data_IF_249418349787
#
_entry.id   IF_249418349787
#
_cell.length_a   1.000
_cell.length_b   1.000
_cell.length_c   1.000
_cell.angle_alpha   90.00
_cell.angle_beta   90.00
_cell.angle_gamma   90.00
#
_symmetry.space_group_name_H-M   'P 1'
#
loop_
_entity.id
_entity.type
_entity.pdbx_description
1 polymer ?
#
# COMPACT_ATOMS: atom_id res chain seq x y z
N UNK A 1 -30.70 -13.63 84.83
CA UNK A 1 -29.43 -13.47 84.32
C UNK A 1 -29.13 -12.93 83.33
N UNK A 2 -29.13 -12.03 82.68
CA UNK A 2 -28.28 -11.31 81.11
C UNK A 2 -27.17 -11.18 81.32
N UNK A 3 -26.09 -11.60 80.20
CA UNK A 3 -25.02 -11.35 79.89
C UNK A 3 -24.00 -12.74 79.41
N UNK A 4 -24.30 -13.69 78.76
CA UNK A 4 -23.32 -14.38 78.29
C UNK A 4 -23.54 -14.57 76.62
N UNK A 5 -24.78 -14.32 76.27
CA UNK A 5 -24.74 -14.57 74.65
C UNK A 5 -24.01 -13.12 73.69
N UNK A 6 -23.84 -12.18 74.16
CA UNK A 6 -23.49 -10.87 72.92
C UNK A 6 -22.04 -11.35 73.08
N UNK A 7 -21.25 -12.35 73.85
CA UNK A 7 -20.03 -12.54 73.19
C UNK A 7 -19.75 -13.26 72.23
N UNK A 8 -20.60 -14.38 72.27
CA UNK A 8 -20.59 -15.55 71.50
C UNK A 8 -20.83 -15.32 69.88
N UNK A 9 -21.73 -14.44 69.77
CA UNK A 9 -22.72 -13.85 68.57
C UNK A 9 -21.13 -12.45 67.65
N UNK A 10 -20.60 -11.82 69.01
CA UNK A 10 -19.59 -11.03 68.36
C UNK A 10 -18.34 -12.35 67.76
N UNK A 11 -18.06 -13.54 68.09
CA UNK A 11 -16.91 -13.90 67.65
C UNK A 11 -17.70 -15.16 66.63
N UNK A 12 -18.93 -14.85 66.26
CA UNK A 12 -19.43 -15.43 65.31
C UNK A 12 -19.38 -14.60 63.62
N UNK A 13 -19.67 -13.14 64.32
CA UNK A 13 -20.02 -12.43 63.37
C UNK A 13 -18.02 -11.97 62.85
N UNK A 14 -17.03 -11.96 63.86
CA UNK A 14 -15.67 -12.03 63.20
C UNK A 14 -15.46 -13.09 62.72
N UNK A 15 -15.79 -14.30 63.10
CA UNK A 15 -15.59 -15.57 62.76
C UNK A 15 -16.30 -15.58 61.03
N UNK A 16 -17.23 -14.84 60.62
CA UNK A 16 -18.11 -15.08 59.88
C UNK A 16 -17.58 -13.68 58.64
N UNK A 17 -17.03 -12.95 59.24
CA UNK A 17 -16.21 -11.83 58.44
C UNK A 17 -14.76 -12.10 58.30
N UNK A 18 -13.77 -12.92 58.39
CA UNK A 18 -12.66 -14.22 58.10
C UNK A 18 -13.13 -14.74 57.14
N UNK A 19 -14.13 -15.44 57.27
CA UNK A 19 -14.67 -16.58 55.71
C UNK A 19 -14.90 -15.41 54.68
N UNK A 20 -14.70 -14.34 54.37
CA UNK A 20 -15.23 -13.76 53.58
C UNK A 20 -13.78 -12.60 53.22
N UNK A 21 -13.07 -12.63 53.73
CA UNK A 21 -11.56 -12.38 53.40
C UNK A 21 -10.54 -12.79 53.09
N UNK A 22 -10.89 -14.95 53.20
CA UNK A 22 -9.91 -15.39 52.53
C UNK A 22 -10.13 -15.95 50.97
N UNK A 23 -9.72 -15.14 50.20
CA UNK A 23 -9.25 -15.22 48.98
C UNK A 23 -8.30 -16.75 48.55
N UNK A 24 -9.43 -17.42 48.46
CA UNK A 24 -8.75 -18.67 47.95
C UNK A 24 -9.73 -19.19 47.41
N UNK A 25 -9.29 -18.94 45.67
CA UNK A 25 -9.34 -19.18 44.30
C UNK A 25 -10.21 -18.78 43.57
N UNK A 26 -9.61 -17.45 43.22
CA UNK A 26 -9.89 -16.84 41.78
C UNK A 26 -8.62 -16.73 41.18
N UNK A 27 -8.69 -18.12 40.58
CA UNK A 27 -7.93 -18.53 38.91
C UNK A 27 -8.62 -17.20 37.98
N UNK A 28 -8.00 -15.93 38.17
CA UNK A 28 -8.58 -15.33 37.04
C UNK A 28 -8.29 -15.58 35.87
N UNK A 29 -8.71 -15.61 34.69
CA UNK A 29 -8.55 -16.30 33.99
C UNK A 29 -7.40 -15.41 33.08
N UNK A 30 -6.55 -16.25 32.26
CA UNK A 30 -5.68 -15.13 31.78
C UNK A 30 -6.52 -14.12 30.86
N UNK A 31 -5.46 -12.88 30.61
CA UNK A 31 -5.90 -11.76 29.71
C UNK A 31 -6.64 -11.99 28.91
N UNK A 32 -5.79 -13.11 28.13
CA UNK A 32 -6.34 -13.76 26.63
C UNK A 32 -7.66 -14.28 26.42
N UNK A 33 -8.12 -14.99 27.71
CA UNK A 33 -9.19 -14.98 27.70
C UNK A 33 -10.62 -14.30 28.11
N UNK A 34 -10.01 -13.36 28.17
CA UNK A 34 -11.42 -11.79 28.37
C UNK A 34 -11.17 -11.50 26.84
N UNK A 35 -10.27 -11.97 25.73
CA UNK A 35 -10.45 -11.31 24.16
C UNK A 35 -11.37 -12.49 23.59
N UNK A 36 -12.29 -12.74 23.46
CA UNK A 36 -13.51 -13.61 22.93
C UNK A 36 -12.98 -12.91 21.46
N UNK A 37 -12.99 -13.84 20.95
CA UNK A 37 -12.44 -13.44 19.08
C UNK A 37 -13.98 -13.47 18.75
N UNK A 38 -14.53 -12.55 18.48
CA UNK A 38 -15.92 -11.88 17.87
C UNK A 38 -16.36 -13.62 17.21
N UNK A 39 -17.33 -14.25 17.97
CA UNK A 39 -17.64 -15.34 16.49
C UNK A 39 -17.94 -15.28 15.25
N UNK A 40 -17.65 -15.80 14.38
CA UNK A 40 -17.47 -15.54 12.72
C UNK A 40 -19.49 -15.93 12.50
N UNK A 41 -19.80 -14.52 11.66
CA UNK A 41 -20.88 -14.83 11.70
C UNK A 41 -21.75 -15.95 10.73
N UNK A 42 -22.94 -16.70 10.87
CA UNK A 42 -23.33 -17.87 11.09
C UNK A 42 -22.69 -18.19 9.12
N UNK A 43 -23.23 -17.03 8.65
CA UNK A 43 -23.12 -17.09 7.09
C UNK A 43 -21.42 -17.51 6.74
N UNK A 44 -20.54 -17.28 7.35
CA UNK A 44 -19.22 -17.21 7.01
C UNK A 44 -18.64 -18.72 7.95
N UNK A 45 -19.29 -19.41 9.20
CA UNK A 45 -19.13 -20.50 9.12
C UNK A 45 -19.71 -21.70 8.59
N UNK A 46 -20.45 -21.53 8.11
CA UNK A 46 -21.61 -22.07 6.74
C UNK A 46 -20.51 -22.47 5.28
N UNK A 47 -20.13 -21.21 5.35
CA UNK A 47 -19.14 -21.10 3.82
C UNK A 47 -17.68 -22.04 3.82
N UNK A 48 -17.13 -21.70 5.32
CA UNK A 48 -15.96 -22.30 5.92
C UNK A 48 -15.59 -23.56 5.98
N UNK A 49 -17.07 -24.10 6.65
CA UNK A 49 -17.16 -25.86 5.93
C UNK A 49 -17.97 -25.96 5.41
N UNK A 50 -18.37 -24.90 4.08
CA UNK A 50 -18.83 -26.65 2.89
C UNK A 50 -17.21 -25.66 1.71
N UNK A 51 -16.10 -25.04 1.78
CA UNK A 51 -15.08 -25.50 1.69
C UNK A 51 -14.11 -26.28 2.06
N UNK A 52 -14.08 -26.78 3.18
CA UNK A 52 -13.52 -27.78 3.76
C UNK A 52 -14.12 -28.90 3.43
N UNK A 53 -15.47 -29.15 3.16
CA UNK A 53 -15.83 -30.43 2.80
C UNK A 53 -15.74 -30.65 1.40
N UNK A 54 -15.11 -29.12 0.22
CA UNK A 54 -14.96 -29.51 -0.89
C UNK A 54 -13.77 -29.90 -1.25
N UNK A 55 -12.43 -29.35 -0.05
CA UNK A 55 -11.26 -29.42 -0.63
C UNK A 55 -10.68 -30.98 -0.59
N UNK A 56 -10.33 -31.16 -1.75
CA UNK A 56 -9.31 -32.71 -1.73
C UNK A 56 -8.51 -33.15 -0.71
N UNK A 57 -8.71 -34.05 -0.31
CA UNK A 57 -7.56 -34.21 0.96
C UNK A 57 -5.91 -34.11 0.26
N UNK A 58 -5.20 -33.43 1.11
CA UNK A 58 -3.90 -32.92 0.71
C UNK A 58 -3.75 -31.49 -0.13
N UNK A 59 -5.27 -30.66 -0.15
CA UNK A 59 -5.02 -29.88 -0.85
C UNK A 59 -4.72 -28.58 -0.04
N UNK A 60 -4.07 -27.30 -1.16
CA UNK A 60 -3.52 -26.29 0.69
C UNK A 60 -4.15 -24.67 -0.05
N UNK A 61 -5.02 -24.33 0.87
CA UNK A 61 -5.71 -22.95 0.31
C UNK A 61 -4.55 -21.79 0.01
N UNK A 62 -4.84 -21.24 -1.72
CA UNK A 62 -3.59 -20.38 -1.75
C UNK A 62 -4.06 -18.73 -1.80
N UNK A 63 -4.29 -18.00 -1.20
CA UNK A 63 -4.77 -16.33 -1.27
C UNK A 63 -3.70 -16.06 -2.12
N UNK A 64 -4.35 -14.88 -3.51
CA UNK A 64 -3.49 -13.89 -4.00
C UNK A 64 -2.56 -12.97 -2.21
N UNK A 65 -1.44 -12.56 -3.31
CA UNK A 65 -0.34 -12.68 -2.50
C UNK A 65 -0.52 -10.49 -2.42
N UNK A 66 -0.52 -10.06 -3.78
CA UNK A 66 -0.37 -8.80 -3.70
C UNK A 66 -1.91 -8.27 -3.81
N UNK A 67 -2.24 -8.02 -2.94
CA UNK A 67 -3.88 -7.10 -2.70
C UNK A 67 -3.59 -6.53 -1.00
N UNK A 68 -4.26 -5.66 -1.00
CA UNK A 68 -4.67 -4.69 0.31
C UNK A 68 -5.10 -5.67 1.53
N UNK A 69 -5.64 -6.68 1.07
CA UNK A 69 -6.12 -7.91 2.44
C UNK A 69 -6.03 -8.99 1.97
N UNK A 70 -5.21 -9.77 2.24
CA UNK A 70 -5.11 -11.03 1.97
C UNK A 70 -5.95 -12.04 2.81
N UNK A 71 -6.82 -13.00 2.05
CA UNK A 71 -8.39 -13.76 2.36
C UNK A 71 -7.91 -14.98 1.87
N UNK A 72 -8.59 -15.87 2.55
CA UNK A 72 -8.73 -17.59 2.35
C UNK A 72 -9.86 -17.75 1.10
N UNK A 73 -10.43 -16.70 0.78
CA UNK A 73 -10.98 -16.49 -0.10
C UNK A 73 -11.55 -15.23 -0.50
N UNK A 74 -12.29 -15.00 -1.89
CA UNK A 74 -13.41 -13.74 -2.20
C UNK A 74 -14.23 -13.88 -2.19
N UNK A 75 -14.86 -12.83 -2.18
CA UNK A 75 -16.48 -12.55 -2.40
C UNK A 75 -16.86 -11.78 -3.44
N UNK A 76 -17.44 -12.19 -4.67
CA UNK A 76 -17.41 -11.50 -5.36
C UNK A 76 -18.74 -11.73 -6.12
N UNK A 77 -19.48 -10.76 -7.07
CA UNK A 77 -20.93 -10.65 -7.25
C UNK A 77 -20.55 -11.28 -8.77
N UNK A 78 -20.34 -12.60 -9.35
CA UNK A 78 -19.63 -12.80 -10.33
C UNK A 78 -20.99 -13.23 -11.49
N UNK A 79 -21.72 -13.23 -11.31
CA UNK A 79 -23.34 -12.96 -12.26
C UNK A 79 -24.08 -11.98 -12.17
N UNK A 80 -23.67 -10.87 -11.84
CA UNK A 80 -24.29 -9.49 -11.42
C UNK A 80 -25.66 -9.65 -10.75
N UNK A 81 -25.90 -10.34 -9.86
CA UNK A 81 -27.34 -10.50 -9.23
C UNK A 81 -27.53 -9.91 -8.00
N UNK A 82 -26.18 -8.94 -7.63
CA UNK A 82 -26.31 -8.56 -6.25
C UNK A 82 -25.85 -9.29 -4.90
N UNK A 83 -25.48 -10.07 -5.14
CA UNK A 83 -24.85 -11.77 -4.34
C UNK A 83 -23.46 -11.95 -4.99
N UNK A 84 -23.14 -12.01 -3.84
CA UNK A 84 -21.69 -12.48 -4.21
C UNK A 84 -21.43 -14.17 -4.17
N UNK A 85 -21.04 -14.24 -5.27
CA UNK A 85 -20.21 -16.16 -4.84
C UNK A 85 -18.70 -15.66 -4.36
N UNK A 86 -18.84 -17.05 -3.18
CA UNK A 86 -17.26 -17.13 -2.88
C UNK A 86 -16.48 -18.11 -3.75
N UNK A 87 -15.09 -17.58 -3.65
CA UNK A 87 -14.18 -18.09 -4.70
C UNK A 87 -12.77 -18.57 -4.07
N UNK A 88 -12.50 -19.69 -4.04
CA UNK A 88 -11.09 -20.34 -3.08
C UNK A 88 -10.25 -20.82 -4.19
N UNK A 89 -8.84 -20.55 -3.85
CA UNK A 89 -8.19 -20.77 -4.58
C UNK A 89 -6.77 -21.83 -4.03
N UNK A 90 -7.14 -23.04 -4.25
CA UNK A 90 -5.68 -24.09 -3.63
C UNK A 90 -4.97 -24.61 -4.47
N UNK A 91 -4.17 -25.42 -4.05
CA UNK A 91 -2.65 -25.82 -4.52
C UNK A 91 -2.99 -27.64 -4.78
N UNK A 92 -2.57 -28.38 -5.24
CA UNK A 92 -2.40 -29.92 -4.69
C UNK A 92 -1.23 -30.35 -5.76
N UNK A 93 -0.75 -31.39 -5.05
CA UNK A 93 0.44 -31.71 -5.69
C UNK A 93 -0.14 -32.47 -7.03
N UNK A 94 0.33 -32.69 -8.30
CA UNK A 94 -0.13 -33.62 -9.48
C UNK A 94 1.19 -34.02 -10.35
N UNK A 95 1.38 -35.00 -10.34
CA UNK A 95 2.49 -35.72 -11.37
C UNK A 95 4.10 -34.77 -10.94
N UNK A 96 4.43 -34.20 -9.55
CA UNK A 96 5.81 -33.53 -9.82
C UNK A 96 5.69 -32.02 -9.64
N UNK A 97 3.87 -31.49 -9.90
CA UNK A 97 3.98 -30.11 -10.21
C UNK A 97 2.66 -29.89 -9.58
N UNK A 98 2.86 -28.38 -9.18
CA UNK A 98 1.63 -27.93 -8.58
C UNK A 98 0.56 -27.29 -9.15
N UNK A 99 -1.10 -27.70 -9.27
CA UNK A 99 -1.66 -27.20 -10.09
C UNK A 99 -2.22 -26.47 -8.98
N UNK A 100 -2.17 -25.24 -9.92
CA UNK A 100 -3.51 -24.37 -9.03
C UNK A 100 -5.04 -24.69 -9.45
N UNK A 101 -6.09 -25.08 -8.65
CA UNK A 101 -7.73 -25.05 -8.88
C UNK A 101 -8.55 -23.82 -8.80
N UNK A 102 -9.34 -23.63 -8.60
CA UNK A 102 -10.69 -22.36 -8.49
C UNK A 102 -11.41 -23.60 -7.92
N UNK A 103 -12.30 -23.26 -6.72
CA UNK A 103 -13.80 -23.49 -6.20
C UNK A 103 -14.48 -22.71 -6.62
N UNK A 104 -15.79 -22.61 -7.02
CA UNK A 104 -16.75 -21.06 -7.16
C UNK A 104 -17.74 -21.72 -6.48
N UNK A 105 -18.04 -21.58 -5.29
CA UNK A 105 -19.58 -21.32 -4.56
C UNK A 105 -20.59 -20.78 -4.40
N UNK A 106 -21.30 -20.96 -4.86
CA UNK A 106 -23.06 -19.73 -5.05
C UNK A 106 -23.67 -19.86 -3.67
N UNK A 107 -24.06 -18.92 -3.11
CA UNK A 107 -25.18 -18.99 -1.86
C UNK A 107 -26.58 -18.50 -2.26
N UNK A 108 -27.01 -20.21 -2.48
CA UNK A 108 -28.48 -20.60 -2.41
C UNK A 108 -29.51 -20.57 -1.11
N UNK A 109 -30.34 -19.40 -0.74
CA UNK A 109 -31.27 -19.08 0.40
C UNK A 109 -30.20 -18.84 1.13
N UNK A 110 -29.87 -20.03 2.29
CA UNK A 110 -28.57 -19.90 3.43
C UNK A 110 -27.99 -21.01 3.21
N UNK A 111 -27.36 -21.72 1.87
CA UNK A 111 -26.60 -23.00 2.06
C UNK A 111 -25.73 -22.34 0.99
N UNK A 112 -24.60 -22.77 1.25
CA UNK A 112 -23.59 -22.92 -0.40
C UNK A 112 -23.11 -23.76 -1.30
N UNK A 113 -23.55 -23.46 -1.94
CA UNK A 113 -23.54 -24.79 -3.33
C UNK A 113 -22.54 -24.72 -4.31
N UNK A 114 -21.52 -25.48 -3.97
CA UNK A 114 -20.30 -25.58 -5.11
C UNK A 114 -20.71 -25.71 -6.55
N UNK A 115 -20.37 -24.84 -7.39
CA UNK A 115 -20.70 -24.86 -9.02
C UNK A 115 -19.75 -24.80 -9.36
N UNK A 116 -18.64 -24.92 -9.56
CA UNK A 116 -17.09 -25.44 -9.84
C UNK A 116 -16.45 -25.13 -9.05
N UNK A 117 -15.24 -27.14 -9.73
CA UNK A 117 -13.96 -27.13 -9.27
C UNK A 117 -13.31 -27.47 -10.42
N UNK A 118 -12.60 -27.13 -10.87
CA UNK A 118 -11.68 -27.33 -11.71
C UNK A 118 -10.28 -26.58 -11.38
N UNK A 119 -9.07 -27.32 -12.31
CA UNK A 119 -7.96 -26.79 -12.40
C UNK A 119 -7.77 -25.88 -13.21
N UNK A 120 -6.70 -24.75 -12.79
CA UNK A 120 -6.40 -23.29 -14.05
C UNK A 120 -5.43 -23.01 -14.47
N UNK A 121 -4.68 -23.30 -14.00
CA UNK A 121 -3.03 -23.72 -14.30
C UNK A 121 -2.22 -24.06 -13.46
N UNK A 122 -0.64 -24.31 -13.65
CA UNK A 122 0.33 -24.98 -13.38
C UNK A 122 1.10 -24.10 -12.13
N UNK A 123 1.37 -24.25 -11.29
CA UNK A 123 2.10 -23.00 -10.50
C UNK A 123 1.89 -22.78 -9.11
N UNK A 124 2.96 -22.32 -7.89
CA UNK A 124 2.58 -22.66 -6.51
C UNK A 124 2.23 -21.61 -5.62
N UNK A 125 1.44 -20.16 -6.15
CA UNK A 125 0.41 -19.40 -5.68
C UNK A 125 0.21 -18.62 -6.63
N UNK A 126 -0.80 -17.66 -6.18
CA UNK A 126 -1.42 -17.00 -6.75
C UNK A 126 -0.81 -15.48 -6.40
N UNK A 127 -0.29 -14.83 -7.65
CA UNK A 127 0.28 -13.76 -7.51
C UNK A 127 -0.67 -12.30 -7.28
N UNK A 128 -1.41 -11.86 -7.92
CA UNK A 128 -2.58 -10.80 -8.29
C UNK A 128 -3.68 -11.56 -8.77
N UNK A 129 -5.34 -11.27 -8.28
CA UNK A 129 -6.23 -11.73 -8.77
C UNK A 129 -7.20 -10.11 -8.89
N UNK A 130 -7.37 -10.14 -9.95
CA UNK A 130 -8.29 -8.35 -10.83
C UNK A 130 -9.69 -9.17 -11.46
N UNK A 131 -10.87 -8.53 -10.88
CA UNK A 131 -12.15 -8.69 -11.13
C UNK A 131 -12.01 -7.85 -12.08
N UNK A 132 -12.64 -8.98 -13.38
CA UNK A 132 -12.76 -7.78 -15.08
C UNK A 132 -14.13 -7.82 -15.66
N UNK A 133 -14.88 -6.23 -15.51
CA UNK A 133 -15.95 -5.93 -15.60
C UNK A 133 -16.23 -5.66 -17.18
N UNK A 134 -17.25 -6.87 -17.38
CA UNK A 134 -17.94 -7.07 -18.86
C UNK A 134 -19.34 -6.44 -18.96
N UNK A 135 -19.72 -4.87 -19.28
CA UNK A 135 -20.55 -3.88 -19.56
C UNK A 135 -21.50 -5.04 -20.78
N UNK A 136 -20.85 -5.59 -21.61
CA UNK A 136 -21.51 -6.26 -22.56
C UNK A 136 -22.27 -7.42 -21.95
N UNK A 137 -21.80 -8.11 -20.91
CA UNK A 137 -21.55 -9.56 -20.46
C UNK A 137 -22.64 -9.56 -19.12
N UNK A 138 -23.63 -10.64 -18.66
CA UNK A 138 -24.23 -10.58 -17.26
C UNK A 138 -23.42 -11.49 -16.69
N UNK A 139 -21.97 -11.84 -16.76
CA UNK A 139 -20.98 -11.92 -15.61
C UNK A 139 -20.08 -11.21 -15.81
N UNK A 140 -19.60 -11.22 -14.00
CA UNK A 140 -17.93 -10.98 -13.96
C UNK A 140 -16.88 -11.85 -14.53
N UNK A 141 -16.08 -11.38 -14.89
CA UNK A 141 -14.61 -12.64 -15.13
C UNK A 141 -13.12 -12.16 -14.61
N UNK A 142 -12.73 -13.16 -14.32
CA UNK A 142 -11.24 -13.18 -13.52
C UNK A 142 -10.18 -12.98 -14.30
N UNK A 143 -9.08 -12.30 -14.06
CA UNK A 143 -8.01 -11.93 -14.67
C UNK A 143 -7.03 -12.75 -13.35
N UNK A 144 -5.99 -13.79 -13.49
CA UNK A 144 -5.22 -14.09 -12.10
C UNK A 144 -3.67 -14.25 -12.85
N UNK A 145 -2.80 -13.71 -11.39
CA UNK A 145 -1.32 -13.80 -12.12
C UNK A 145 -1.35 -15.09 -11.13
N UNK A 146 -0.64 -15.72 -11.59
CA UNK A 146 0.05 -16.96 -11.09
C UNK A 146 1.56 -17.53 -11.07
N UNK A 147 2.43 -17.34 -9.93
CA UNK A 147 3.42 -17.69 -9.96
C UNK A 147 3.56 -19.33 -10.39
N UNK A 148 5.02 -19.45 -11.26
CA UNK A 148 5.49 -20.46 -11.25
C UNK A 148 6.76 -20.39 -10.49
N UNK A 149 7.73 -22.03 -11.23
CA UNK A 149 8.87 -21.73 -10.46
C UNK A 149 9.99 -20.54 -11.62
N UNK A 150 10.11 -20.42 -12.58
CA UNK A 150 10.40 -19.52 -13.38
C UNK A 150 9.96 -17.99 -13.84
N UNK A 151 8.96 -17.93 -13.53
CA UNK A 151 8.00 -16.48 -14.05
C UNK A 151 6.77 -16.46 -13.54
N UNK A 152 6.24 -15.38 -13.41
CA UNK A 152 4.88 -15.41 -12.95
C UNK A 152 4.01 -15.33 -14.25
N UNK A 153 2.43 -15.77 -14.73
CA UNK A 153 1.63 -15.67 -16.05
C UNK A 153 0.55 -15.30 -15.52
N UNK A 154 -0.29 -14.47 -16.53
CA UNK A 154 -1.40 -14.09 -16.22
C UNK A 154 -2.29 -14.92 -17.31
N UNK A 155 -3.69 -15.36 -16.26
CA UNK A 155 -5.12 -15.95 -17.23
C UNK A 155 -6.17 -15.41 -17.18
N UNK A 156 -6.71 -15.27 -18.26
CA UNK A 156 -7.90 -14.65 -18.27
C UNK A 156 -8.86 -16.00 -18.17
N UNK A 157 -9.79 -16.32 -17.07
CA UNK A 157 -11.19 -17.13 -16.81
C UNK A 157 -12.64 -16.60 -16.72
N UNK A 158 -13.07 -17.13 -17.89
CA UNK A 158 -14.41 -16.76 -18.47
C UNK A 158 -15.29 -17.73 -17.82
N UNK A 159 -16.52 -17.21 -17.75
CA UNK A 159 -17.75 -18.30 -17.59
C UNK A 159 -17.47 -18.98 -16.12
N UNK A 160 -17.24 -18.58 -15.03
CA UNK A 160 -17.49 -19.18 -13.95
C UNK A 160 -18.50 -19.63 -12.83
N UNK A 161 -19.71 -19.43 -13.47
CA UNK A 161 -20.82 -19.84 -13.09
C UNK A 161 -21.49 -21.11 -13.78
N UNK A 162 -20.57 -21.60 -15.09
CA UNK A 162 -20.96 -22.75 -15.88
C UNK A 162 -20.01 -23.53 -15.13
N UNK A 163 -20.52 -24.84 -15.63
CA UNK A 163 -19.98 -25.95 -15.03
C UNK A 163 -18.18 -26.58 -15.12
N UNK A 164 -17.94 -25.92 -16.33
CA UNK A 164 -16.58 -25.71 -16.89
C UNK A 164 -16.01 -24.32 -17.38
N UNK A 165 -14.92 -23.69 -16.45
CA UNK A 165 -14.58 -22.14 -16.88
C UNK A 165 -13.56 -22.62 -17.88
N UNK A 166 -13.72 -21.69 -18.92
CA UNK A 166 -12.85 -21.03 -20.09
C UNK A 166 -12.09 -20.53 -18.98
N UNK A 167 -10.29 -21.17 -19.63
CA UNK A 167 -9.46 -20.65 -19.21
C UNK A 167 -7.96 -20.50 -20.12
N UNK A 168 -7.64 -19.25 -20.17
CA UNK A 168 -6.94 -18.51 -21.45
C UNK A 168 -5.70 -18.01 -20.82
N UNK A 169 -4.40 -18.86 -21.11
CA UNK A 169 -3.45 -18.30 -20.59
C UNK A 169 -3.38 -16.99 -22.03
N UNK A 170 -2.06 -15.97 -21.28
CA UNK A 170 -2.61 -14.82 -22.52
C UNK A 170 -0.65 -14.59 -22.13
N UNK A 171 0.00 -14.05 -21.29
CA UNK A 171 0.91 -13.82 -21.70
C UNK A 171 2.05 -14.06 -20.20
N UNK A 172 3.32 -13.69 -20.05
CA UNK A 172 4.38 -13.86 -19.20
C UNK A 172 4.86 -12.38 -18.26
N UNK A 173 4.74 -11.88 -17.05
CA UNK A 173 5.14 -10.83 -17.04
C UNK A 173 6.28 -10.83 -15.59
N UNK A 174 6.91 -9.47 -14.94
CA UNK A 174 7.51 -9.40 -13.73
C UNK A 174 6.67 -8.36 -13.42
N UNK A 175 6.02 -7.85 -13.40
CA UNK A 175 4.96 -6.94 -12.65
C UNK A 175 3.99 -6.95 -14.28
N UNK A 176 2.44 -7.06 -13.24
CA UNK A 176 1.15 -6.49 -13.99
C UNK A 176 0.72 -5.41 -13.36
N UNK A 177 -0.12 -4.86 -14.12
CA UNK A 177 -1.31 -3.73 -13.67
C UNK A 177 -2.32 -4.13 -14.92
N UNK A 178 -3.93 -3.75 -14.27
CA UNK A 178 -4.91 -3.77 -14.96
C UNK A 178 -5.66 -2.39 -14.45
N UNK A 179 -5.86 -1.65 -15.62
CA UNK A 179 -7.02 -0.25 -15.39
C UNK A 179 -7.48 0.03 -16.29
N UNK A 180 -8.45 0.86 -16.47
CA UNK A 180 -9.28 1.82 -17.59
C UNK A 180 -8.15 2.76 -17.93
N UNK A 181 -7.67 2.48 -18.31
CA UNK A 181 -6.61 3.56 -19.24
C UNK A 181 -6.42 4.44 -19.99
N UNK A 182 -7.71 4.53 -21.01
CA UNK A 182 -8.12 5.00 -22.13
C UNK A 182 -9.93 6.23 -21.37
N UNK A 183 -9.98 5.68 -20.26
CA UNK A 183 -11.04 6.09 -19.47
C UNK A 183 -12.84 6.13 -20.57
N UNK A 184 -12.78 4.30 -20.90
CA UNK A 184 -13.79 4.12 -21.73
C UNK A 184 -14.36 3.16 -21.17
N UNK A 185 -14.12 3.07 -19.76
CA UNK A 185 -15.02 1.90 -19.14
C UNK A 185 -14.57 0.63 -19.41
N UNK A 186 -13.67 0.29 -20.60
CA UNK A 186 -13.10 -1.10 -20.44
C UNK A 186 -11.93 -1.35 -19.64
N UNK A 187 -11.30 -2.31 -18.86
CA UNK A 187 -9.97 -2.33 -18.32
C UNK A 187 -9.38 -3.17 -19.69
N UNK A 188 -7.94 -2.14 -19.92
CA UNK A 188 -6.62 -2.27 -20.11
C UNK A 188 -5.75 -3.42 -19.31
N UNK A 189 -4.45 -3.72 -19.83
CA UNK A 189 -3.67 -4.39 -19.11
C UNK A 189 -2.41 -4.19 -20.01
N UNK A 190 -1.21 -3.95 -18.61
CA UNK A 190 -0.10 -3.13 -19.44
C UNK A 190 0.88 -4.41 -18.40
N UNK A 191 1.96 -5.31 -18.87
CA UNK A 191 3.13 -5.95 -18.61
C UNK A 191 4.41 -5.30 -18.76
N UNK A 192 4.97 -5.57 -17.58
CA UNK A 192 6.54 -5.19 -17.42
C UNK A 192 6.63 -6.63 -17.59
N UNK A 193 7.65 -6.74 -19.03
CA UNK A 193 8.39 -8.04 -19.09
C UNK A 193 10.29 -7.97 -18.71
N UNK A 194 11.03 -8.68 -18.04
CA UNK A 194 12.30 -9.10 -18.23
C UNK A 194 13.09 -9.58 -18.75
N UNK A 195 13.28 -10.05 -20.38
CA UNK A 195 13.89 -11.24 -20.63
C UNK A 195 15.33 -10.85 -21.20
N UNK A 196 15.91 -11.05 -22.68
CA UNK A 196 16.84 -10.40 -23.30
C UNK A 196 16.95 -8.79 -23.17
N UNK A 197 15.55 -8.63 -23.71
CA UNK A 197 14.99 -7.07 -23.46
C UNK A 197 14.23 -6.46 -22.55
N UNK A 198 14.17 -5.70 -21.84
CA UNK A 198 13.06 -4.96 -20.99
C UNK A 198 12.05 -4.42 -21.53
N UNK A 199 10.42 -5.24 -21.87
CA UNK A 199 9.69 -4.42 -22.49
C UNK A 199 8.51 -4.34 -21.62
N UNK A 200 7.77 -3.24 -21.99
CA UNK A 200 6.33 -2.72 -21.90
C UNK A 200 5.53 -3.21 -22.59
N UNK A 201 4.87 -4.01 -22.40
CA UNK A 201 3.71 -4.57 -23.20
C UNK A 201 2.23 -4.24 -22.81
N UNK A 202 1.76 -3.57 -23.61
CA UNK A 202 0.28 -2.83 -23.74
C UNK A 202 -0.82 -4.05 -24.12
N UNK A 203 -2.00 -4.06 -23.82
CA UNK A 203 -2.87 -4.57 -24.07
C UNK A 203 -4.49 -3.58 -24.13
N UNK A 204 -4.88 -3.45 -25.27
CA UNK A 204 -5.99 -1.96 -25.02
C UNK A 204 -7.58 -2.82 -24.64
N UNK A 205 -7.47 -3.78 -24.20
CA UNK A 205 -8.30 -4.69 -23.80
C UNK A 205 -7.92 -6.00 -23.35
N UNK A 206 -8.12 -5.99 -21.46
CA UNK A 206 -8.09 -7.12 -20.90
C UNK A 206 -9.03 -8.29 -21.18
N UNK A 207 -9.86 -8.48 -21.28
CA UNK A 207 -10.97 -9.19 -21.56
C UNK A 207 -10.99 -10.09 -23.11
N UNK A 208 -10.22 -9.28 -24.11
CA UNK A 208 -10.08 -9.73 -25.33
C UNK A 208 -8.19 -9.13 -25.75
N UNK A 209 -7.50 -10.22 -25.38
CA UNK A 209 -5.97 -9.34 -25.60
C UNK A 209 -5.80 -9.68 -26.87
N UNK A 210 -5.96 -8.86 -27.90
CA UNK A 210 -5.77 -9.23 -29.52
C UNK A 210 -4.97 -8.08 -29.75
N UNK A 211 -5.59 -6.83 -29.48
CA UNK A 211 -4.35 -5.89 -29.70
C UNK A 211 -3.43 -5.24 -28.89
N UNK A 212 -2.26 -5.44 -29.49
CA UNK A 212 -0.63 -5.78 -28.41
C UNK A 212 -0.12 -4.60 -29.01
N UNK A 213 1.02 -4.31 -28.21
CA UNK A 213 2.14 -2.74 -28.52
C UNK A 213 3.05 -3.67 -27.73
N UNK A 214 4.22 -3.77 -28.22
CA UNK A 214 5.71 -3.50 -27.17
C UNK A 214 6.29 -2.49 -27.77
N UNK A 215 6.72 -2.13 -26.36
CA UNK A 215 7.79 -1.05 -26.23
C UNK A 215 8.89 -1.37 -25.52
N UNK A 216 9.97 -1.52 -26.53
CA UNK A 216 11.30 -1.57 -25.47
C UNK A 216 11.85 -0.46 -24.65
N UNK A 217 12.22 -0.22 -23.64
CA UNK A 217 12.41 0.46 -22.61
C UNK A 217 13.87 0.88 -22.87
N UNK A 218 14.40 1.99 -22.60
CA UNK A 218 15.61 2.46 -22.11
C UNK A 218 16.71 1.66 -21.07
N UNK A 219 16.31 0.76 -20.50
CA UNK A 219 16.84 0.57 -19.64
C UNK A 219 18.04 -0.54 -19.98
N UNK A 220 18.81 -0.87 -19.37
CA UNK A 220 20.74 -1.12 -19.43
C UNK A 220 20.65 -2.34 -18.40
N UNK A 221 22.05 -3.09 -18.49
CA UNK A 221 22.48 -4.39 -18.13
C UNK A 221 22.83 -3.73 -16.32
N UNK A 222 22.11 -4.05 -15.22
CA UNK A 222 22.24 -3.80 -14.23
C UNK A 222 21.13 -2.43 -13.51
N UNK A 223 20.50 -2.49 -14.41
CA UNK A 223 19.27 -1.61 -13.76
C UNK A 223 18.48 -2.33 -12.79
N UNK A 224 18.13 -1.74 -11.63
CA UNK A 224 16.86 -2.59 -10.99
C UNK A 224 15.67 -2.13 -10.94
N UNK A 225 14.89 -2.97 -10.86
CA UNK A 225 13.47 -3.13 -10.51
C UNK A 225 12.96 -3.52 -9.23
N UNK A 226 13.07 -3.22 -8.41
CA UNK A 226 12.95 -3.42 -6.64
C UNK A 226 11.33 -3.92 -6.68
N UNK A 227 11.37 -4.76 -5.40
CA UNK A 227 9.57 -4.70 -5.14
C UNK A 227 9.02 -3.33 -5.10
N UNK A 228 9.85 -2.37 -4.33
CA UNK A 228 8.97 -1.09 -4.28
C UNK A 228 9.04 -0.05 -5.80
N UNK A 229 9.72 -0.46 -6.55
CA UNK A 229 9.91 0.31 -7.85
C UNK A 229 8.51 0.38 -8.26
N UNK A 230 7.87 1.86 -8.67
CA UNK A 230 6.42 1.74 -9.37
C UNK A 230 6.28 1.39 -10.60
N UNK A 231 5.33 0.42 -10.67
CA UNK A 231 4.62 0.13 -11.45
C UNK A 231 3.43 0.43 -11.63
N UNK A 232 2.52 1.25 -11.89
CA UNK A 232 1.12 1.64 -11.99
C UNK A 232 0.73 2.44 -12.66
N UNK A 233 -0.82 2.41 -12.64
CA UNK A 233 -1.34 3.48 -13.79
C UNK A 233 -2.76 4.58 -12.92
N UNK A 234 -1.70 5.40 -12.97
CA UNK A 234 -2.60 6.82 -12.44
C UNK A 234 -2.67 8.04 -13.25
N UNK A 235 -3.66 8.84 -12.94
CA UNK A 235 -3.80 10.38 -13.07
C UNK A 235 -2.51 11.35 -13.33
N UNK A 236 -2.07 11.67 -14.29
CA UNK A 236 -1.01 12.31 -14.57
C UNK A 236 -0.94 14.28 -14.54
N UNK A 237 -1.99 14.26 -14.92
CA UNK A 237 -2.40 15.72 -15.11
C UNK A 237 -3.64 16.30 -14.63
N UNK A 238 -4.13 17.88 -14.52
CA UNK A 238 -5.13 18.47 -14.10
C UNK A 238 -6.28 17.83 -15.14
N UNK A 239 -5.88 17.41 -16.56
CA UNK A 239 -6.93 17.35 -17.46
C UNK A 239 -7.32 16.31 -17.57
N UNK A 240 -7.06 15.16 -16.17
CA UNK A 240 -7.50 13.53 -15.44
C UNK A 240 -7.07 12.75 -16.45
N UNK A 241 -6.01 12.97 -17.45
CA UNK A 241 -5.56 12.01 -17.94
C UNK A 241 -4.87 10.94 -17.27
N UNK A 242 -5.08 9.65 -17.53
CA UNK A 242 -4.09 8.34 -17.12
C UNK A 242 -3.25 8.73 -17.83
N UNK A 243 -1.98 7.48 -17.18
CA UNK A 243 -0.50 7.20 -17.32
C UNK A 243 -0.14 6.38 -16.37
N UNK A 244 1.02 5.28 -17.56
CA UNK A 244 1.67 4.19 -16.99
C UNK A 244 2.96 4.74 -16.56
N UNK A 245 2.86 4.93 -14.68
CA UNK A 245 4.64 5.03 -14.41
C UNK A 245 5.32 3.79 -14.09
N UNK A 246 6.70 3.89 -14.71
CA UNK A 246 7.49 2.65 -14.56
C UNK A 246 8.68 3.48 -14.05
N UNK A 247 9.09 3.32 -12.70
CA UNK A 247 10.27 3.35 -12.00
C UNK A 247 11.47 2.53 -12.51
N UNK A 248 12.67 2.46 -12.04
CA UNK A 248 14.09 1.78 -11.69
C UNK A 248 15.03 2.19 -11.09
N UNK A 249 15.76 1.45 -10.74
CA UNK A 249 17.17 2.45 -9.93
C UNK A 249 18.47 1.95 -10.59
N UNK A 250 19.31 3.11 -11.17
CA UNK A 250 20.01 3.21 -12.07
C UNK A 250 21.35 3.70 -10.78
N UNK A 251 22.38 3.63 -10.51
CA UNK A 251 23.71 3.89 -10.24
C UNK A 251 22.86 5.04 -8.86
N UNK A 252 22.21 4.33 -8.09
CA UNK A 252 21.53 5.39 -6.98
C UNK A 252 20.88 5.91 -7.21
N UNK A 253 20.19 6.34 -8.23
CA UNK A 253 19.47 7.25 -8.70
C UNK A 253 17.85 6.68 -9.51
N UNK A 254 16.97 7.02 -8.68
CA UNK A 254 15.18 6.47 -9.13
C UNK A 254 15.20 7.61 -10.60
N UNK A 255 14.52 6.49 -11.47
CA UNK A 255 14.65 7.12 -13.12
C UNK A 255 12.92 6.67 -13.31
N UNK A 256 12.28 7.54 -13.67
CA UNK A 256 10.57 7.72 -13.90
C UNK A 256 10.37 7.76 -15.55
N UNK A 257 10.10 6.94 -16.02
CA UNK A 257 9.37 6.80 -17.18
C UNK A 257 7.60 6.78 -17.04
N UNK A 258 7.52 7.63 -17.66
CA UNK A 258 6.07 8.18 -17.86
C UNK A 258 5.23 7.56 -19.63
N UNK A 259 4.47 7.17 -19.11
CA UNK A 259 3.88 6.97 -20.75
C UNK A 259 2.09 7.26 -20.61
N UNK A 260 1.64 7.52 -21.62
CA UNK A 260 0.20 8.09 -21.94
C UNK A 260 -0.38 7.66 -23.26
N UNK A 261 -1.95 6.92 -23.26
CA UNK A 261 -2.22 7.34 -24.14
C UNK A 261 -2.72 7.84 -25.13
N UNK A 262 -2.01 7.54 -26.18
CA UNK A 262 -2.59 8.87 -27.66
C UNK A 262 -3.09 8.07 -28.69
N UNK A 263 -4.74 8.33 -28.72
CA UNK A 263 -5.23 7.55 -29.37
C UNK A 263 -5.66 6.05 -29.26
N UNK A 264 -4.94 5.33 -29.50
CA UNK A 264 -4.84 3.76 -29.23
C UNK A 264 -3.19 3.47 -28.96
N UNK A 265 -2.45 3.69 -28.67
CA UNK A 265 -0.83 3.80 -28.90
C UNK A 265 -0.25 4.61 -27.44
N UNK A 266 0.28 3.87 -27.10
CA UNK A 266 0.84 4.02 -25.61
C UNK A 266 2.00 4.77 -26.19
N UNK A 267 2.12 6.05 -25.57
CA UNK A 267 3.53 6.94 -26.25
C UNK A 267 4.31 7.47 -24.79
N UNK A 268 5.72 7.18 -24.85
CA UNK A 268 6.39 8.10 -23.65
C UNK A 268 6.11 9.47 -23.88
N UNK A 269 6.05 9.85 -22.54
CA UNK A 269 5.80 11.60 -22.33
C UNK A 269 7.18 12.37 -22.50
N UNK A 270 7.84 13.08 -23.42
CA UNK A 270 8.81 13.99 -23.48
C UNK A 270 8.65 15.01 -22.22
N UNK A 271 9.69 14.97 -21.90
CA UNK A 271 10.12 16.09 -20.97
C UNK A 271 11.35 17.06 -21.61
N UNK A 272 10.79 18.09 -22.24
CA UNK A 272 11.55 18.76 -22.95
C UNK A 272 12.46 17.86 -23.88
N UNK A 273 13.67 17.95 -23.58
CA UNK A 273 15.03 17.31 -24.59
C UNK A 273 15.07 15.48 -23.60
N UNK A 274 15.07 15.09 -22.46
CA UNK A 274 14.73 14.04 -22.33
C UNK A 274 12.97 13.09 -21.60
N UNK A 275 13.51 12.15 -21.99
CA UNK A 275 12.27 10.60 -21.53
C UNK A 275 12.22 10.19 -20.76
N UNK A 276 13.00 11.26 -19.35
CA UNK A 276 12.85 10.46 -18.22
C UNK A 276 13.40 11.33 -17.29
N UNK A 277 12.38 11.39 -16.43
CA UNK A 277 13.12 12.17 -14.91
C UNK A 277 13.65 11.48 -14.06
N UNK A 278 15.01 11.68 -13.62
CA UNK A 278 15.94 11.37 -12.40
C UNK A 278 16.10 12.01 -11.34
N UNK A 279 16.00 11.11 -10.11
CA UNK A 279 15.97 12.10 -8.96
C UNK A 279 17.14 10.73 -7.58
N UNK A 280 17.07 11.29 -7.07
CA UNK A 280 17.92 10.32 -5.81
C UNK A 280 16.73 9.47 -5.67
N UNK A 281 17.27 8.00 -5.51
CA UNK A 281 16.60 7.16 -5.05
C UNK A 281 15.81 7.45 -4.09
N UNK A 282 14.58 6.80 -3.84
CA UNK A 282 12.85 6.75 -2.96
C UNK A 282 12.40 8.33 -3.46
N UNK A 283 12.70 8.62 -4.35
CA UNK A 283 11.99 10.18 -4.49
C UNK A 283 10.65 9.92 -5.76
N UNK A 284 9.92 9.11 -4.54
CA UNK A 284 8.70 8.88 -5.95
C UNK A 284 7.51 9.96 -5.91
N UNK A 285 6.62 10.12 -7.00
CA UNK A 285 5.58 10.24 -7.22
C UNK A 285 4.62 10.55 -6.57
N UNK A 286 3.74 11.06 -5.85
CA UNK A 286 1.97 10.55 -4.88
C UNK A 286 1.83 11.90 -5.00
N UNK A 287 0.21 11.60 -4.93
CA UNK A 287 -0.68 12.32 -4.90
C UNK A 287 -0.54 13.29 -3.28
N UNK A 288 -0.07 14.12 -3.16
CA UNK A 288 -0.13 14.46 -1.73
C UNK A 288 -1.09 15.21 -1.46
N UNK A 289 -1.33 16.35 -2.45
CA UNK A 289 -2.85 17.30 -1.75
C UNK A 289 -4.23 16.72 -1.94
N UNK A 290 -4.11 15.31 -2.31
CA UNK A 290 -4.99 14.43 -2.86
C UNK A 290 -6.44 14.88 -3.39
N UNK A 291 -5.83 15.52 -4.55
CA UNK A 291 -7.09 15.59 -5.57
C UNK A 291 -7.80 15.19 -6.63
N UNK A 292 -6.75 13.60 -6.31
CA UNK A 292 -6.56 12.40 -7.30
C UNK A 292 -5.64 12.81 -8.77
N UNK A 293 -4.57 13.64 -8.99
CA UNK A 293 -3.49 13.93 -9.37
C UNK A 293 -2.57 13.73 -8.94
N UNK A 294 -1.27 12.78 -9.56
CA UNK A 294 -0.12 12.72 -8.93
C UNK A 294 0.72 13.75 -8.99
N UNK A 295 1.46 13.94 -8.10
CA UNK A 295 2.74 15.08 -7.81
C UNK A 295 3.97 14.13 -8.37
N UNK A 296 4.71 15.10 -9.10
CA UNK A 296 6.54 14.64 -8.98
C UNK A 296 6.90 14.94 -8.17
N UNK A 297 7.93 14.13 -7.56
CA UNK A 297 8.77 14.24 -6.52
C UNK A 297 10.23 15.43 -6.90
N UNK A 298 10.58 15.96 -6.69
CA UNK A 298 11.86 16.83 -6.57
C UNK A 298 13.30 17.21 -5.27
N UNK A 299 13.99 16.31 -5.52
CA UNK A 299 14.72 16.41 -4.63
C UNK A 299 16.15 17.66 -4.63
N UNK A 300 15.74 18.79 -3.50
CA UNK A 300 17.15 19.66 -3.89
C UNK A 300 17.55 19.72 -2.23
N UNK A 301 19.16 20.64 -2.46
CA UNK A 301 19.46 21.19 -1.28
C UNK A 301 19.24 23.01 -1.10
N UNK A 302 18.78 23.24 -0.16
CA UNK A 302 18.33 24.65 -0.04
C UNK A 302 19.66 25.49 0.37
N UNK A 303 19.68 26.36 -0.35
CA UNK A 303 20.78 27.39 0.01
C UNK A 303 21.01 27.93 1.40
N UNK A 304 22.43 27.81 1.59
CA UNK A 304 22.26 27.98 3.01
C UNK A 304 22.13 26.77 4.04
N UNK A 305 21.64 25.33 3.83
CA UNK A 305 21.53 24.18 4.70
C UNK A 305 22.88 23.87 4.90
N UNK A 306 22.88 23.42 6.29
CA UNK A 306 23.94 23.27 7.29
C UNK A 306 23.18 21.34 7.98
N UNK A 307 24.24 20.26 7.13
CA UNK A 307 24.34 19.14 7.88
C UNK A 307 25.09 19.13 8.73
N UNK A 308 25.33 17.97 9.45
CA UNK A 308 26.24 17.92 10.97
C UNK A 308 27.74 17.13 9.69
N UNK A 309 28.76 17.39 10.40
CA UNK A 309 30.45 17.01 9.66
C UNK A 309 30.12 15.70 9.59
N UNK A 310 30.60 15.72 7.76
CA UNK A 310 30.99 14.73 7.16
C UNK A 310 29.56 13.54 6.74
N UNK A 311 28.45 14.32 7.12
CA UNK A 311 26.95 14.24 6.01
C UNK A 311 26.73 14.83 5.13
N UNK A 312 25.56 14.57 4.55
CA UNK A 312 24.94 15.08 3.05
C UNK A 312 24.08 16.33 3.83
N UNK A 313 24.33 17.36 3.11
CA UNK A 313 23.71 18.55 3.58
C UNK A 313 21.76 18.12 3.59
N UNK A 314 20.94 18.72 4.44
CA UNK A 314 19.37 18.12 4.25
C UNK A 314 18.85 18.92 2.74
N UNK A 315 18.18 18.00 2.32
CA UNK A 315 17.36 17.55 1.16
C UNK A 315 16.26 18.26 1.63
N UNK A 316 15.11 19.22 0.98
CA UNK A 316 13.97 18.97 0.91
C UNK A 316 13.36 18.48 -0.81
N UNK A 317 12.21 17.82 -0.32
CA UNK A 317 11.49 17.08 -1.52
C UNK A 317 10.20 17.39 -1.88
N UNK A 318 10.01 18.71 -2.70
CA UNK A 318 9.79 19.35 -3.45
C UNK A 318 8.20 18.27 -4.60
N UNK A 319 7.02 18.91 -4.63
CA UNK A 319 6.06 18.01 -5.18
C UNK A 319 5.38 18.90 -6.14
N UNK A 320 5.42 18.38 -7.45
CA UNK A 320 5.01 19.12 -8.65
C UNK A 320 3.88 18.57 -9.60
N UNK A 321 2.85 19.48 -9.88
CA UNK A 321 2.22 18.73 -10.19
C UNK A 321 2.55 19.12 -11.73
N UNK A 322 2.22 18.25 -12.67
CA UNK A 322 2.23 18.90 -14.06
C UNK A 322 1.08 18.77 -15.31
N UNK A 323 1.29 20.02 -15.49
CA UNK A 323 0.09 20.35 -16.38
C UNK A 323 -0.22 20.08 -17.72
N UNK A 324 1.13 18.86 -18.69
CA UNK A 324 0.83 18.61 -19.68
C UNK A 324 1.78 18.96 -20.38
N UNK A 325 2.74 20.11 -20.52
CA UNK A 325 3.53 20.45 -21.10
C UNK A 325 4.47 19.56 -21.49
N UNK A 326 5.17 19.63 -22.76
CA UNK A 326 6.53 18.89 -22.96
C UNK A 326 7.77 20.29 -22.77
N UNK A 327 7.64 20.21 -21.71
CA UNK A 327 9.40 21.27 -21.11
C UNK A 327 9.92 20.33 -19.67
N UNK A 328 11.27 20.99 -19.47
CA UNK A 328 12.09 20.81 -18.83
C UNK A 328 11.49 20.29 -17.42
N UNK A 329 11.67 19.37 -16.55
CA UNK A 329 11.03 19.17 -15.22
C UNK A 329 11.34 20.03 -14.30
N UNK A 330 10.45 20.65 -13.34
CA UNK A 330 10.61 21.50 -12.34
C UNK A 330 11.34 22.65 -12.54
N UNK A 331 11.71 23.21 -13.31
CA UNK A 331 12.45 24.32 -14.11
C UNK A 331 11.58 25.59 -14.81
N UNK A 332 10.69 24.67 -15.57
CA UNK A 332 10.15 25.76 -16.30
C UNK A 332 8.31 25.17 -15.79
N UNK A 333 7.77 27.02 -16.79
CA UNK A 333 6.06 26.90 -17.25
C UNK A 333 5.63 25.44 -17.69
N UNK A 334 5.07 24.48 -16.57
CA UNK A 334 4.71 23.14 -16.88
C UNK A 334 4.65 22.52 -15.41
N UNK A 335 4.90 22.88 -14.41
CA UNK A 335 5.21 22.25 -13.31
C UNK A 335 5.03 23.31 -12.05
N UNK A 336 3.94 23.19 -11.05
CA UNK A 336 3.28 23.62 -10.23
C UNK A 336 3.61 23.38 -8.97
N UNK A 337 4.28 24.03 -7.91
CA UNK A 337 4.53 23.13 -6.63
C UNK A 337 2.85 23.34 -6.17
N UNK A 338 3.12 22.33 -5.52
CA UNK A 338 2.10 21.80 -4.14
C UNK A 338 2.21 21.66 -2.73
N UNK A 339 3.35 20.70 -2.73
CA UNK A 339 4.03 20.56 -1.48
C UNK A 339 5.51 20.96 -1.20
N UNK A 340 5.86 21.32 -0.17
CA UNK A 340 7.35 21.10 0.15
C UNK A 340 7.42 20.41 1.39
N UNK A 341 8.89 19.23 1.66
CA UNK A 341 8.40 18.34 2.67
C UNK A 341 10.03 18.00 3.18
N UNK A 342 10.59 18.22 4.86
CA UNK A 342 11.47 17.79 5.16
C UNK A 342 11.70 16.66 5.51
N UNK A 343 12.07 15.28 5.50
CA UNK A 343 12.12 14.07 5.74
C UNK A 343 13.56 13.50 6.21
N UNK A 344 13.18 13.28 7.59
CA UNK A 344 14.19 12.95 8.32
C UNK A 344 14.20 11.36 8.46
N UNK A 345 14.50 10.08 7.70
CA UNK A 345 14.98 9.34 7.82
C UNK A 345 15.79 8.41 9.41
N UNK A 346 16.76 9.41 9.70
CA UNK A 346 17.35 8.97 10.58
C UNK A 346 16.62 8.80 12.07
N UNK A 347 15.83 10.23 12.16
CA UNK A 347 14.61 10.58 13.24
C UNK A 347 13.47 9.97 12.92
N UNK A 348 13.26 9.16 11.92
CA UNK A 348 11.83 8.87 11.47
C UNK A 348 10.40 10.00 11.56
N UNK A 349 11.03 10.94 11.28
CA UNK A 349 10.10 12.16 10.93
C UNK A 349 9.96 12.77 9.77
N UNK A 350 8.77 13.12 9.15
CA UNK A 350 8.31 14.48 7.90
C UNK A 350 7.59 15.11 8.40
N UNK A 351 8.46 17.00 8.20
CA UNK A 351 7.96 18.16 8.26
C UNK A 351 7.43 18.57 7.20
N UNK A 352 6.28 18.78 6.75
CA UNK A 352 5.58 19.21 5.92
C UNK A 352 5.28 20.70 5.75
N UNK A 353 6.10 21.73 4.93
CA UNK A 353 6.50 23.45 5.13
C UNK A 353 4.57 23.71 4.56
N UNK A 354 4.13 24.44 5.69
CA UNK A 354 2.63 25.47 5.34
C UNK A 354 3.38 26.06 4.04
N UNK A 355 2.29 26.52 3.46
CA UNK A 355 1.96 27.26 1.96
C UNK A 355 2.87 28.18 2.19
N UNK A 356 3.01 29.32 3.03
CA UNK A 356 4.08 30.55 3.36
C UNK A 356 5.29 30.24 2.93
N UNK A 357 5.83 28.60 3.75
CA UNK A 357 7.16 29.06 3.67
C UNK A 357 8.09 28.16 2.23
N UNK A 358 6.72 28.07 1.70
CA UNK A 358 7.24 27.07 -0.08
C UNK A 358 8.06 27.52 -0.57
N UNK A 359 9.90 27.10 -0.46
CA UNK A 359 10.95 28.11 -1.44
C UNK A 359 11.32 28.94 -0.45
N UNK A 360 11.10 29.10 0.66
CA UNK A 360 11.77 30.25 1.76
C UNK A 360 12.54 29.45 2.59
N UNK A 361 12.03 28.47 2.81
CA UNK A 361 13.67 27.73 4.13
C UNK A 361 14.50 27.22 3.39
N UNK A 362 15.47 27.39 4.56
CA UNK A 362 16.93 26.74 4.93
C UNK A 362 16.74 25.85 6.48
N UNK A 363 17.80 25.12 6.04
CA UNK A 363 17.79 23.87 7.25
C UNK A 363 18.89 23.86 7.65
N UNK A 364 19.30 23.89 9.12
CA UNK A 364 20.07 23.23 10.00
C UNK A 364 19.66 22.10 10.67
N UNK A 365 20.81 20.85 10.22
CA UNK A 365 20.42 19.69 11.20
C UNK A 365 21.61 19.89 12.23
N UNK A 366 21.50 19.42 13.16
CA UNK A 366 22.25 18.76 14.45
C UNK A 366 22.18 18.06 15.08
N UNK A 367 22.80 17.09 16.06
CA UNK A 367 22.64 15.84 16.73
C UNK A 367 21.53 15.63 17.56
N UNK A 368 20.65 16.59 17.91
CA UNK A 368 19.20 16.23 18.35
C UNK A 368 18.44 17.31 18.08
N UNK A 369 18.26 18.20 16.90
CA UNK A 369 17.77 19.34 16.54
C UNK A 369 17.79 19.80 15.31
N UNK A 370 16.83 20.06 14.45
CA UNK A 370 16.64 20.39 13.24
C UNK A 370 15.69 21.99 13.17
N UNK A 371 16.21 22.91 12.40
CA UNK A 371 15.98 23.90 12.18
C UNK A 371 15.53 24.24 11.10
N UNK A 372 14.35 24.84 10.76
CA UNK A 372 13.96 25.79 9.82
C UNK A 372 14.11 27.04 9.74
N UNK A 373 15.02 27.43 8.92
CA UNK A 373 15.73 28.81 8.88
C UNK A 373 14.84 29.85 7.46
N UNK A 374 14.20 30.94 7.92
CA UNK A 374 13.65 31.78 6.73
C UNK A 374 15.23 32.48 5.84
N UNK A 375 15.25 32.14 4.93
CA UNK A 375 16.38 32.59 3.81
C UNK A 375 16.64 34.09 3.96
N UNK A 376 15.56 34.58 3.65
CA UNK A 376 14.95 36.59 3.89
C UNK A 376 15.63 36.91 5.30
N UNK A 377 15.08 36.44 5.99
CA UNK A 377 14.98 37.65 7.33
C UNK A 377 15.70 36.76 8.42
N UNK A 378 16.87 35.28 8.09
CA UNK A 378 17.24 34.94 9.04
C UNK A 378 17.01 34.37 9.96
N UNK A 379 15.79 34.19 10.10
CA UNK A 379 15.01 33.96 11.36
C UNK A 379 14.87 32.68 11.91
N UNK A 380 14.73 31.86 13.08
CA UNK A 380 14.03 30.65 13.11
C UNK A 380 12.63 30.32 13.43
N UNK A 381 11.71 29.75 11.76
CA UNK A 381 10.23 29.99 11.86
C UNK A 381 10.27 28.78 12.59
N UNK A 382 10.88 27.56 12.76
CA UNK A 382 10.86 26.48 13.13
C UNK A 382 11.60 25.98 14.18
N UNK A 383 11.35 25.47 15.20
CA UNK A 383 13.01 24.40 15.72
C UNK A 383 12.00 23.00 16.45
N UNK A 384 12.54 22.13 15.82
CA UNK A 384 12.18 20.46 16.30
C UNK A 384 13.87 20.36 17.52
N UNK A 385 12.99 19.98 18.43
CA UNK A 385 14.48 18.46 19.32
C UNK A 385 14.09 17.63 19.49
N UNK A 386 14.92 16.80 19.27
CA UNK A 386 14.90 15.46 19.11
C UNK A 386 15.68 14.48 20.46
N UNK A 387 14.64 13.62 21.15
CA UNK A 387 15.27 13.25 22.40
C UNK A 387 15.23 11.47 22.40
N UNK A 388 15.91 11.14 22.41
CA UNK A 388 15.86 9.38 23.10
C UNK A 388 14.66 9.36 24.24
N UNK A 389 13.73 8.52 23.58
CA UNK A 389 13.17 7.86 24.70
C UNK A 389 13.10 7.87 26.15
N UNK A 390 14.32 7.18 26.24
CA UNK A 390 14.83 6.68 27.44
C UNK A 390 15.67 7.95 28.49
N UNK A 391 15.91 8.94 27.54
CA UNK A 391 16.36 10.55 28.12
C UNK A 391 15.19 11.16 28.30
N UNK A 392 14.05 11.03 27.61
CA UNK A 392 13.00 12.36 27.99
C UNK A 392 12.78 12.05 29.26
N UNK A 393 13.04 13.69 29.63
CA UNK A 393 12.03 13.96 31.25
C UNK A 393 11.21 15.36 30.54
N UNK A 394 9.93 14.90 31.20
CA UNK A 394 8.71 16.10 30.97
C UNK A 394 9.32 17.55 31.78
N UNK A 395 9.15 18.51 30.93
CA UNK A 395 9.48 20.06 31.43
C UNK A 395 8.67 20.93 30.88
N UNK A 396 8.08 21.69 31.93
CA UNK A 396 7.60 23.10 31.70
C UNK A 396 7.99 23.74 30.37
N UNK A 397 9.48 23.87 29.93
CA UNK A 397 9.55 24.49 29.01
C UNK A 397 9.24 24.02 27.58
N UNK A 398 9.14 22.98 27.62
CA UNK A 398 9.18 21.90 26.09
C UNK A 398 8.28 21.07 25.96
N UNK A 399 6.80 21.42 25.32
CA UNK A 399 5.93 20.51 24.83
C UNK A 399 6.28 19.10 23.98
N UNK A 400 6.13 18.07 24.19
CA UNK A 400 5.85 17.34 23.30
C UNK A 400 4.73 17.21 22.36
N UNK A 401 5.44 16.86 20.88
CA UNK A 401 3.91 17.09 20.33
C UNK A 401 3.72 15.57 19.73
N UNK A 402 4.66 15.06 19.00
CA UNK A 402 4.76 13.05 18.96
C UNK A 402 6.05 12.33 19.95
N UNK A 403 5.33 11.09 19.79
CA UNK A 403 6.41 10.41 20.37
C UNK A 403 6.52 8.96 19.32
N UNK A 404 7.22 8.29 19.04
CA UNK A 404 7.92 7.32 18.15
C UNK A 404 8.01 5.99 18.74
N UNK A 405 8.57 5.29 18.15
CA UNK A 405 9.49 3.75 19.10
C UNK A 405 10.48 4.46 20.21
N UNK A 406 11.73 4.97 18.68
CA UNK A 406 12.84 5.36 19.65
C UNK A 406 13.12 7.15 20.21
N UNK A 407 12.67 7.92 19.82
CA UNK A 407 12.45 9.13 19.89
C UNK A 407 11.17 9.56 21.12
N UNK A 408 11.65 11.10 21.34
CA UNK A 408 10.67 11.93 21.69
C UNK A 408 10.73 13.42 20.82
N UNK A 409 9.49 13.84 20.22
CA UNK A 409 9.59 15.28 19.40
C UNK A 409 9.33 16.22 20.45
N UNK A 410 9.97 17.16 20.36
CA UNK A 410 9.43 18.34 21.34
C UNK A 410 9.78 19.43 20.52
N UNK A 411 8.90 20.70 21.36
CA UNK A 411 9.29 22.16 20.66
C UNK A 411 8.93 23.24 22.32
N UNK A 412 9.88 24.47 21.71
CA UNK A 412 9.98 25.28 23.33
C UNK A 412 8.71 26.00 23.44
N UNK A 413 7.94 25.93 24.58
CA UNK A 413 6.97 26.33 25.28
C UNK A 413 7.26 28.08 24.66
N UNK A 414 8.27 28.24 25.05
CA UNK A 414 8.59 30.00 24.69
C UNK A 414 8.81 30.61 23.41
N UNK A 415 8.44 29.68 22.24
CA UNK A 415 8.26 29.81 20.93
C UNK A 415 6.78 30.05 20.54
N UNK A 416 6.46 31.05 18.80
CA UNK A 416 5.19 30.60 18.65
C UNK A 416 4.96 29.60 17.94
N UNK A 417 5.77 28.10 18.27
CA UNK A 417 5.71 26.92 17.40
C UNK A 417 4.46 26.13 17.12
N UNK A 418 3.47 26.63 18.30
CA UNK A 418 2.29 25.24 18.03
C UNK A 418 1.61 25.38 16.51
N UNK A 419 1.42 25.78 16.33
CA UNK A 419 0.97 26.17 14.78
C UNK A 419 1.18 25.24 14.04
N UNK A 420 2.71 25.08 13.62
CA UNK A 420 3.67 24.21 13.14
C UNK A 420 3.58 22.54 13.74
N UNK A 421 3.26 22.77 14.53
CA UNK A 421 3.48 21.01 15.20
C UNK A 421 2.63 20.12 14.36
N UNK A 422 1.26 20.67 14.04
CA UNK A 422 0.14 19.69 13.09
C UNK A 422 0.88 19.18 12.19
N UNK A 423 2.46 19.56 11.32
CA UNK A 423 2.39 19.27 10.29
C UNK A 423 4.02 18.39 10.78
N UNK A 424 4.28 18.11 11.35
CA UNK A 424 5.00 16.99 12.04
C UNK A 424 4.17 15.72 11.71
N UNK A 425 5.54 14.85 11.34
CA UNK A 425 4.41 13.21 10.88
C UNK A 425 5.59 12.49 11.23
N UNK A 426 5.23 11.05 11.78
CA UNK A 426 6.58 10.19 11.61
C UNK A 426 6.33 9.63 10.36
N UNK A 427 7.28 8.72 10.03
CA UNK A 427 7.73 8.30 8.82
C UNK A 427 6.47 6.66 8.95
N UNK A 428 5.74 6.84 7.94
CA UNK A 428 5.05 4.99 8.15
C UNK A 428 6.05 4.15 7.54
#
# INVERSE_FOLDING_TARGET
MYGKDLSLMKYFIIFLSTLYLAGCGLTLPHPASLLEHPALPEWEKSLKARIDTDLPTEAEIVAPRNQSISRLYELIDLNRDGRDEAITFYRIEHQGAFQIRVLVHERLKKKWVLRVSQPIATGRSIDQLHVILDESQKSNQLMIGVTSLEKNTVYLLKDLMKPSIHVTKIDTYDRLTIADLNQDRRQDMVLLKKEQTTELIYYEEALNPTNRQDITLPVKDGDLFADHDLFEIDTVNPAKKKGVFVSFTREAKMHLLVFQLEETRLTPIRWGETSEIVEPMYTFPKDVDQDGVIEFAHQYTPDGSIGRAAEEKPRITAYYAWNGADVQPFLESGFELREEQYIDLEYNFVMRFPANWATRETIEKKDNRVRFINRDTGTIDFELEIIPKTQYIASHRKKKIKEGIDYVYVISTNQSYEEYAANVALVE
#
